data_IF_358808379128
#
_entry.id   IF_358808379128
#
_cell.length_a   1.000
_cell.length_b   1.000
_cell.length_c   1.000
_cell.angle_alpha   90.00
_cell.angle_beta   90.00
_cell.angle_gamma   90.00
#
_symmetry.space_group_name_H-M   'P 1'
#
loop_
_entity.id
_entity.type
_entity.pdbx_description
1 polymer ?
#
# COMPACT_ATOMS: atom_id res chain seq x y z
N UNK A 1 -8.36 13.65 -12.97
CA UNK A 1 -6.95 12.77 -13.83
C UNK A 1 -6.00 13.83 -12.90
N UNK A 2 -5.44 14.57 -12.67
CA UNK A 2 -4.01 14.72 -12.24
C UNK A 2 -4.28 13.85 -10.40
N UNK A 3 -5.21 13.97 -9.98
CA UNK A 3 -5.02 13.12 -8.74
C UNK A 3 -5.43 11.35 -8.33
N UNK A 4 -5.21 11.09 -10.08
CA UNK A 4 -5.02 9.80 -10.16
C UNK A 4 -3.80 9.57 -10.17
N UNK A 5 -3.15 10.40 -11.24
CA UNK A 5 -1.66 9.78 -11.42
C UNK A 5 -0.56 10.49 -10.32
N UNK A 6 -1.28 11.29 -9.73
CA UNK A 6 -0.88 11.67 -8.59
C UNK A 6 -0.51 10.75 -7.11
N UNK A 7 -1.29 10.10 -6.81
CA UNK A 7 -2.24 8.83 -6.28
C UNK A 7 -0.95 7.22 -6.61
N UNK A 8 -0.66 7.12 -7.85
CA UNK A 8 0.00 6.31 -9.06
C UNK A 8 1.84 6.38 -8.71
N UNK A 9 1.78 7.70 -8.65
CA UNK A 9 3.24 7.66 -8.25
C UNK A 9 3.91 7.59 -7.04
N UNK A 10 2.81 8.10 -6.12
CA UNK A 10 2.64 7.85 -4.74
C UNK A 10 3.08 6.14 -4.27
N UNK A 11 2.10 5.23 -5.15
CA UNK A 11 1.60 3.81 -5.11
C UNK A 11 3.40 3.52 -5.27
N UNK A 12 3.80 3.86 -6.69
CA UNK A 12 5.12 3.41 -7.04
C UNK A 12 6.35 3.61 -6.22
N UNK A 13 6.13 4.72 -5.43
CA UNK A 13 7.69 4.99 -4.61
C UNK A 13 7.23 4.06 -2.80
N UNK A 14 6.11 3.48 -2.77
CA UNK A 14 5.89 3.17 -1.27
C UNK A 14 6.18 1.43 -2.32
N UNK A 15 5.40 0.83 -2.86
CA UNK A 15 5.62 -1.12 -3.05
C UNK A 15 6.92 -1.06 -4.01
N UNK A 16 7.94 -0.36 -4.59
CA UNK A 16 8.79 -0.47 -5.43
C UNK A 16 9.38 -1.41 -4.36
N UNK A 17 9.48 -1.07 -3.11
CA UNK A 17 11.00 -1.50 -2.14
C UNK A 17 10.63 -3.08 -2.09
N UNK A 18 8.78 -3.08 -2.05
CA UNK A 18 8.45 -4.39 -2.09
C UNK A 18 8.34 -5.49 -3.71
N UNK A 19 9.15 -4.71 -4.52
CA UNK A 19 8.68 -5.79 -5.87
C UNK A 19 10.12 -6.96 -6.01
N UNK A 20 10.74 -7.15 -4.60
CA UNK A 20 11.68 -8.28 -5.07
C UNK A 20 12.08 -8.84 -3.68
N UNK A 21 11.75 -10.05 -3.98
CA UNK A 21 12.26 -11.05 -1.68
C UNK A 21 13.31 -10.04 -1.39
N UNK A 22 14.47 -9.54 -2.17
CA UNK A 22 15.46 -9.10 -1.29
C UNK A 22 14.84 -7.37 -1.22
N UNK A 23 14.80 -6.53 -1.42
CA UNK A 23 14.17 -5.30 -1.78
C UNK A 23 13.20 -5.47 -0.42
N UNK A 24 12.04 -6.20 -0.23
CA UNK A 24 11.05 -6.69 0.54
C UNK A 24 11.85 -7.01 2.06
N UNK A 25 12.49 -7.50 1.83
CA UNK A 25 13.37 -8.21 2.88
C UNK A 25 13.67 -6.99 3.89
N UNK A 26 14.53 -6.14 2.97
CA UNK A 26 14.74 -5.22 3.96
C UNK A 26 13.86 -4.23 4.32
N UNK A 27 12.84 -3.73 3.62
CA UNK A 27 11.70 -2.81 3.82
C UNK A 27 11.04 -3.41 5.11
N UNK A 28 11.14 -4.90 5.35
CA UNK A 28 10.43 -5.11 6.27
C UNK A 28 11.55 -5.26 7.92
N UNK A 29 12.65 -5.10 7.54
CA UNK A 29 13.46 -4.89 8.36
C UNK A 29 13.73 -3.48 9.13
N UNK A 30 13.51 -2.53 7.93
CA UNK A 30 12.92 -1.27 8.38
C UNK A 30 11.75 -0.65 8.99
N UNK A 31 10.80 -1.57 8.61
CA UNK A 31 9.35 -1.76 9.57
C UNK A 31 9.67 -1.91 11.31
N UNK A 32 10.30 -3.54 11.51
CA UNK A 32 10.93 -3.87 12.81
C UNK A 32 11.70 -2.88 13.42
N UNK A 33 12.61 -2.35 12.80
CA UNK A 33 13.57 -1.46 13.42
C UNK A 33 12.83 0.09 13.68
N UNK A 34 11.78 0.79 13.25
CA UNK A 34 11.25 1.65 13.50
C UNK A 34 9.93 1.35 14.46
N UNK A 35 9.57 -0.17 14.63
CA UNK A 35 8.78 -0.53 15.63
C UNK A 35 9.79 -0.60 16.95
N UNK A 36 10.68 -0.99 16.74
CA UNK A 36 11.53 -1.28 18.10
C UNK A 36 11.79 0.30 18.20
N UNK A 37 12.48 1.23 17.56
CA UNK A 37 12.91 2.62 17.77
C UNK A 37 11.92 3.63 18.62
N UNK A 38 10.56 3.07 18.49
CA UNK A 38 9.45 4.11 18.67
C UNK A 38 8.93 3.59 20.00
N UNK A 39 9.06 2.31 20.34
CA UNK A 39 8.48 1.51 21.07
C UNK A 39 7.00 1.30 20.80
N UNK A 40 6.54 0.91 20.08
CA UNK A 40 5.30 0.56 19.93
C UNK A 40 5.11 -0.54 20.33
N UNK A 41 3.67 -0.40 21.03
CA UNK A 41 2.81 -1.60 21.04
C UNK A 41 2.93 -2.56 20.04
N UNK A 42 1.95 -3.80 20.46
CA UNK A 42 1.29 -4.70 19.45
C UNK A 42 2.83 -5.76 18.97
N UNK A 43 3.12 -6.95 18.05
CA UNK A 43 3.71 -7.66 17.85
C UNK A 43 4.58 -6.85 16.39
N UNK A 44 5.78 -6.56 16.67
CA UNK A 44 6.67 -6.41 15.76
C UNK A 44 6.20 -7.30 14.35
N UNK A 45 6.49 -6.49 12.76
CA UNK A 45 6.48 -7.12 11.66
C UNK A 45 7.67 -8.90 11.82
N UNK A 46 7.03 -9.98 11.69
CA UNK A 46 7.91 -11.08 11.99
C UNK A 46 9.13 -11.21 10.72
N UNK A 47 9.88 -12.10 11.24
CA UNK A 47 10.93 -12.56 9.86
C UNK A 47 10.16 -13.16 9.26
N UNK A 48 10.29 -12.64 7.40
CA UNK A 48 9.77 -14.16 6.16
C UNK A 48 10.83 -14.95 6.01
N UNK A 49 10.44 -15.89 5.99
CA UNK A 49 10.70 -17.09 5.27
C UNK A 49 10.68 -16.74 3.89
N UNK A 50 11.16 -17.45 2.74
CA UNK A 50 11.67 -18.03 1.23
C UNK A 50 10.00 -17.65 1.08
N UNK A 51 8.88 -18.37 1.24
CA UNK A 51 7.27 -18.64 0.21
C UNK A 51 6.88 -17.46 1.00
N UNK A 52 7.09 -16.28 2.43
CA UNK A 52 6.45 -15.14 3.24
C UNK A 52 7.22 -13.91 2.07
N UNK A 53 8.05 -14.24 1.53
CA UNK A 53 8.85 -13.21 0.72
C UNK A 53 8.66 -13.20 -0.65
N UNK A 54 8.63 -14.40 -1.42
CA UNK A 54 7.51 -14.99 -2.12
C UNK A 54 6.41 -14.13 -2.66
N UNK A 55 5.58 -14.69 -2.15
CA UNK A 55 3.82 -13.65 -1.88
C UNK A 55 3.94 -12.13 -1.50
N UNK A 56 4.95 -11.87 -0.67
CA UNK A 56 5.39 -10.76 -0.62
C UNK A 56 6.12 -9.74 -1.87
N UNK A 57 6.78 -10.16 -2.66
CA UNK A 57 7.87 -10.00 -3.81
C UNK A 57 6.31 -10.14 -4.69
N UNK A 58 5.38 -10.99 -5.01
CA UNK A 58 4.45 -11.42 -6.43
C UNK A 58 3.27 -9.79 -6.33
N UNK A 59 2.82 -9.66 -5.00
CA UNK A 59 2.34 -8.69 -4.59
C UNK A 59 2.81 -7.18 -4.64
N UNK A 60 3.86 -7.09 -4.34
CA UNK A 60 4.52 -5.79 -4.49
C UNK A 60 5.00 -5.33 -6.39
N UNK A 61 4.95 -6.34 -6.62
CA UNK A 61 5.79 -6.81 -8.21
C UNK A 61 4.30 -5.87 -9.09
N UNK A 62 3.15 -6.97 -8.24
CA UNK A 62 1.87 -6.32 -9.09
C UNK A 62 1.21 -5.06 -9.08
N UNK A 63 1.43 -4.45 -7.67
CA UNK A 63 0.87 -3.02 -7.66
C UNK A 63 2.38 -2.04 -7.94
N UNK A 64 3.15 -2.38 -8.27
CA UNK A 64 4.11 -1.63 -8.64
C UNK A 64 3.81 -1.34 -10.69
N UNK A 65 3.74 -2.95 -11.03
CA UNK A 65 3.20 -2.79 -12.64
C UNK A 65 1.57 -1.90 -12.64
N UNK A 66 0.90 -1.73 -11.60
CA UNK A 66 -0.24 -1.28 -11.90
C UNK A 66 -0.59 0.07 -11.52
N UNK A 67 0.80 0.79 -10.77
CA UNK A 67 1.37 1.72 -10.07
C UNK A 67 1.40 2.78 -12.02
N UNK A 68 2.77 1.45 -12.94
CA UNK A 68 2.65 2.50 -13.46
C UNK A 68 1.92 2.25 -14.64
N UNK A 69 1.25 1.18 -14.82
CA UNK A 69 0.10 1.30 -16.00
C UNK A 69 -0.45 2.31 -15.80
N UNK A 70 -1.63 2.86 -14.47
CA UNK A 70 -1.93 4.28 -14.31
C UNK A 70 -1.25 5.70 -14.42
N UNK A 71 0.08 5.39 -14.17
CA UNK A 71 1.25 6.56 -14.36
C UNK A 71 1.42 6.88 -15.90
N UNK A 72 1.18 5.89 -16.65
CA UNK A 72 1.26 6.27 -18.13
C UNK A 72 -0.23 6.53 -18.83
N UNK A 73 -1.22 5.58 -18.52
CA UNK A 73 -2.65 5.69 -18.89
C UNK A 73 -4.10 6.01 -17.85
N UNK A 74 -3.39 7.49 -17.44
CA UNK A 74 -4.53 8.15 -15.80
C UNK A 74 -5.79 7.92 -16.56
N UNK A 75 -6.34 6.85 -16.80
CA UNK A 75 -8.21 6.87 -17.42
C UNK A 75 -8.81 6.70 -16.09
N UNK A 76 -10.10 7.58 -16.32
CA UNK A 76 -11.11 7.29 -14.78
C UNK A 76 -11.56 5.94 -14.84
N UNK A 77 -11.75 5.37 -15.36
CA UNK A 77 -12.02 3.60 -14.70
C UNK A 77 -11.07 2.77 -13.97
N UNK A 78 -9.49 3.37 -14.53
CA UNK A 78 -8.84 2.57 -13.83
C UNK A 78 -8.53 3.11 -12.48
N UNK A 79 -8.99 4.70 -12.17
CA UNK A 79 -8.72 5.21 -10.88
C UNK A 79 -10.12 4.73 -10.39
N UNK A 80 -11.26 4.64 -10.65
CA UNK A 80 -12.06 4.16 -9.86
C UNK A 80 -11.82 2.72 -9.55
N UNK A 81 -11.45 2.07 -10.21
CA UNK A 81 -11.17 0.67 -10.23
C UNK A 81 -9.95 0.34 -8.62
N UNK A 82 -9.04 1.41 -8.70
CA UNK A 82 -7.77 1.80 -7.61
C UNK A 82 -8.30 2.41 -6.69
N UNK A 83 -9.73 3.23 -6.61
CA UNK A 83 -10.47 3.34 -5.52
C UNK A 83 -10.69 2.26 -4.73
N UNK A 84 -11.72 1.70 -5.27
CA UNK A 84 -11.88 0.39 -4.56
C UNK A 84 -11.08 -0.45 -3.99
N UNK A 85 -9.85 -0.80 -4.35
CA UNK A 85 -8.61 -1.72 -3.80
C UNK A 85 -8.20 -0.65 -3.03
N UNK A 86 -8.12 0.61 -2.80
CA UNK A 86 -7.35 1.16 -1.16
C UNK A 86 -8.85 0.92 -0.21
N UNK A 87 -9.68 0.71 -0.84
CA UNK A 87 -10.73 0.65 0.16
C UNK A 87 -10.48 -1.16 0.88
N UNK A 88 -10.21 -1.72 0.14
CA UNK A 88 -9.74 -3.32 0.39
C UNK A 88 -8.84 -3.60 0.93
N UNK A 89 -7.39 -2.62 0.35
CA UNK A 89 -6.30 -2.08 1.37
C UNK A 89 -6.31 -1.96 2.45
N UNK A 90 -7.42 -0.93 3.02
CA UNK A 90 -7.42 -0.46 4.27
C UNK A 90 -8.34 -1.45 4.99
N UNK A 91 -9.14 -2.24 4.63
CA UNK A 91 -10.05 -3.28 5.19
C UNK A 91 -8.59 -4.10 5.94
N UNK A 92 -8.23 -4.82 4.65
CA UNK A 92 -6.94 -5.65 5.90
C UNK A 92 -5.45 -5.15 5.84
N UNK A 93 -5.27 -3.87 6.58
CA UNK A 93 -4.44 -3.30 7.36
C UNK A 93 -5.22 -3.13 8.24
N UNK A 94 -6.24 -2.56 8.57
CA UNK A 94 -7.09 -2.77 9.94
C UNK A 94 -7.92 -4.10 10.35
N UNK A 95 -7.61 -5.38 9.45
CA UNK A 95 -7.85 -6.86 10.04
C UNK A 95 -6.63 -7.02 11.07
N UNK A 96 -5.24 -6.69 10.14
CA UNK A 96 -4.18 -6.78 10.79
C UNK A 96 -3.67 -5.88 12.35
N UNK A 97 -4.44 -4.78 12.23
CA UNK A 97 -4.18 -4.03 13.52
C UNK A 97 -5.03 -4.47 14.79
N UNK A 98 -6.29 -4.99 14.32
CA UNK A 98 -7.12 -5.57 15.49
C UNK A 98 -6.47 -6.80 15.55
N UNK A 99 -6.06 -7.83 15.01
CA UNK A 99 -4.99 -8.79 14.88
C UNK A 99 -3.84 -8.71 15.71
N UNK A 100 -3.38 -7.40 15.96
CA UNK A 100 -2.35 -7.36 17.12
C UNK A 100 -1.02 -6.94 16.64
N UNK A 101 -0.99 -6.40 15.04
CA UNK A 101 0.01 -6.16 14.10
C UNK A 101 0.57 -4.78 14.77
N UNK A 102 2.48 -4.74 14.65
CA UNK A 102 2.67 -3.17 14.50
C UNK A 102 2.21 -2.10 14.02
N UNK A 103 1.92 -1.07 14.50
CA UNK A 103 1.44 -0.05 14.62
C UNK A 103 2.01 0.87 13.33
N UNK A 104 3.27 0.32 13.15
CA UNK A 104 3.92 1.02 11.80
C UNK A 104 2.96 0.91 10.68
N UNK A 105 2.15 -0.17 10.54
CA UNK A 105 1.20 -0.14 9.49
C UNK A 105 -0.12 1.22 9.17
N UNK A 106 -0.62 1.79 10.80
CA UNK A 106 -0.99 2.85 10.43
C UNK A 106 -0.35 4.04 9.30
N UNK A 107 0.78 3.80 9.20
CA UNK A 107 1.46 5.04 8.42
C UNK A 107 0.77 5.01 6.85
N UNK A 108 0.48 3.68 6.68
CA UNK A 108 0.56 3.12 5.50
C UNK A 108 -1.44 3.21 5.37
N UNK A 109 -2.42 2.96 6.30
CA UNK A 109 -3.60 2.99 6.54
C UNK A 109 -3.94 4.48 6.34
N UNK A 110 -3.24 5.14 6.85
CA UNK A 110 -3.68 6.57 7.04
C UNK A 110 -3.34 7.14 5.18
N UNK A 111 -1.99 7.04 4.79
CA UNK A 111 -2.11 6.92 3.11
C UNK A 111 -3.30 6.31 2.57
N UNK A 112 -3.53 5.61 2.70
CA UNK A 112 -4.70 4.59 1.80
C UNK A 112 -5.94 5.44 1.54
N UNK A 113 -6.38 5.81 2.78
CA UNK A 113 -7.29 6.43 3.55
C UNK A 113 -7.70 7.75 2.88
N UNK A 114 -6.26 8.49 2.74
CA UNK A 114 -6.38 9.71 2.03
C UNK A 114 -6.13 9.49 0.67
N UNK A 115 -5.97 8.86 -0.06
CA UNK A 115 -6.17 8.86 -1.37
C UNK A 115 -7.10 8.27 -2.09
N UNK A 116 -7.70 7.08 -1.23
CA UNK A 116 -9.44 6.73 -0.94
C UNK A 116 -10.32 8.11 -1.36
N UNK A 117 -10.45 8.78 -0.30
CA UNK A 117 -10.87 9.76 -0.09
C UNK A 117 -10.84 10.53 -1.07
N UNK A 118 -9.80 11.22 -1.68
CA UNK A 118 -9.27 12.26 -2.76
C UNK A 118 -9.77 11.51 -3.86
N UNK A 119 -9.56 10.09 -4.37
CA UNK A 119 -10.04 9.37 -5.65
C UNK A 119 -11.56 9.47 -5.48
N UNK A 120 -11.98 9.00 -4.57
CA UNK A 120 -13.30 8.78 -4.09
C UNK A 120 -14.31 9.87 -4.66
N UNK A 121 -14.22 11.09 -4.15
CA UNK A 121 -14.86 12.33 -4.26
C UNK A 121 -14.88 12.39 -5.73
N UNK A 122 -13.48 12.61 -6.54
CA UNK A 122 -13.16 12.63 -7.73
C UNK A 122 -14.25 12.00 -8.87
N UNK A 123 -14.22 10.51 -8.47
CA UNK A 123 -14.70 9.33 -9.21
C UNK A 123 -16.61 9.89 -9.13
N UNK A 124 -17.02 10.06 -7.78
CA UNK A 124 -18.42 10.24 -7.45
C UNK A 124 -18.96 11.86 -8.31
N UNK A 125 -17.67 12.37 -8.44
CA UNK A 125 -18.23 13.83 -8.90
C UNK A 125 -18.44 13.71 -11.01
N UNK A 126 -17.58 12.75 -11.23
CA UNK A 126 -17.47 12.05 -12.72
C UNK A 126 -18.90 11.17 -13.13
N UNK A 127 -19.76 10.82 -12.37
CA UNK A 127 -20.63 9.83 -12.37
C UNK A 127 -21.74 10.58 -12.34
N UNK A 128 -21.72 11.56 -11.47
CA UNK A 128 -23.05 12.71 -11.94
C UNK A 128 -23.08 13.61 -12.71
#
# INVERSE_FOLDING_TARGET
>A
MPLGRAGAIYDLIVTVGFATPWTAAVVLELQRAAHAALGLPGSPTPVFGPLELMFTAMMGTAVTMWALARILHPVASLIAIDTGGRVAFSAWMVTALVGGASPVIVMFLAFEVLWGVLQGIGVFRALR
#
